data_IF_891395719546
#
_entry.id   IF_891395719546
#
_cell.length_a   1.000
_cell.length_b   1.000
_cell.length_c   1.000
_cell.angle_alpha   90.00
_cell.angle_beta   90.00
_cell.angle_gamma   90.00
#
_symmetry.space_group_name_H-M   'P 1'
#
loop_
_entity.id
_entity.type
_entity.pdbx_description
1 polymer ?
#
# COMPACT_ATOMS: atom_id res chain seq x y z
N UNK A 1 -11.56 -17.60 -20.02
CA UNK A 1 -10.38 -18.72 -19.50
C UNK A 1 -9.29 -17.79 -19.19
N UNK A 2 -8.91 -17.87 -18.00
CA UNK A 2 -8.25 -17.51 -17.08
C UNK A 2 -6.58 -18.22 -17.23
N UNK A 3 -5.81 -17.39 -18.14
CA UNK A 3 -4.23 -17.94 -17.87
C UNK A 3 -3.77 -17.91 -16.50
N UNK A 4 -3.20 -19.07 -16.27
CA UNK A 4 -2.84 -19.42 -14.83
C UNK A 4 -1.60 -20.27 -15.38
N UNK A 5 -0.34 -18.80 -15.34
CA UNK A 5 0.75 -19.47 -15.55
C UNK A 5 1.78 -19.60 -14.62
N UNK A 6 1.85 -21.02 -14.50
CA UNK A 6 2.42 -22.04 -13.11
C UNK A 6 4.20 -21.33 -12.61
N UNK A 7 4.73 -20.04 -12.77
CA UNK A 7 6.46 -20.08 -12.61
C UNK A 7 6.30 -18.85 -12.22
N UNK A 8 5.62 -17.81 -11.68
CA UNK A 8 5.52 -16.85 -10.63
C UNK A 8 4.37 -16.63 -10.08
N UNK A 9 3.77 -16.25 -8.19
CA UNK A 9 3.23 -16.22 -8.00
C UNK A 9 2.78 -14.42 -8.18
N UNK A 10 2.31 -14.19 -9.01
CA UNK A 10 3.04 -12.74 -9.17
C UNK A 10 1.11 -12.31 -8.96
N UNK A 11 1.10 -11.42 -7.98
CA UNK A 11 -0.01 -10.96 -7.57
C UNK A 11 0.04 -9.31 -8.31
N UNK A 12 -0.91 -9.02 -9.23
CA UNK A 12 -1.00 -7.94 -9.99
C UNK A 12 -1.60 -6.83 -8.69
N UNK A 13 -0.95 -6.30 -8.99
CA UNK A 13 -1.64 -4.72 -8.65
C UNK A 13 -1.31 -3.60 -10.05
N UNK A 14 -2.69 -2.68 -10.23
CA UNK A 14 -3.02 -1.89 -10.99
C UNK A 14 -1.76 -0.82 -10.94
N UNK A 15 -1.31 -0.29 -11.77
CA UNK A 15 -0.25 1.24 -11.60
C UNK A 15 -1.46 2.59 -11.36
N UNK A 16 -1.21 2.84 -10.74
CA UNK A 16 -2.21 4.35 -10.43
C UNK A 16 -1.30 5.45 -11.30
N UNK A 17 -2.30 6.11 -11.95
CA UNK A 17 -1.68 7.11 -13.44
C UNK A 17 -1.98 8.29 -12.78
N UNK A 18 -2.53 8.56 -11.80
CA UNK A 18 -3.18 9.86 -11.17
C UNK A 18 -2.95 10.25 -9.76
N UNK A 19 -3.25 11.02 -9.33
CA UNK A 19 -3.39 11.65 -7.76
C UNK A 19 -4.79 10.62 -6.96
N UNK A 20 -3.86 9.85 -5.56
CA UNK A 20 -4.69 9.71 -4.76
C UNK A 20 -6.08 9.63 -4.24
N UNK A 21 -6.09 10.79 -4.00
CA UNK A 21 -7.14 11.57 -3.75
C UNK A 21 -8.26 11.57 -4.91
N UNK A 22 -8.00 11.53 -6.38
CA UNK A 22 -8.75 10.79 -7.35
C UNK A 22 -8.88 9.47 -7.59
N UNK A 23 -7.88 8.93 -6.95
CA UNK A 23 -7.98 7.30 -7.33
C UNK A 23 -9.17 6.74 -6.14
N UNK A 24 -9.04 6.97 -4.70
CA UNK A 24 -10.08 6.37 -4.38
C UNK A 24 -10.56 7.16 -3.76
N UNK A 25 -11.78 8.14 -4.19
CA UNK A 25 -13.14 8.27 -4.28
C UNK A 25 -13.91 8.26 -3.67
N UNK A 26 -14.17 6.87 -3.70
CA UNK A 26 -15.45 6.37 -3.16
C UNK A 26 -15.33 5.23 -2.11
N UNK A 27 -15.20 6.26 -0.83
CA UNK A 27 -15.23 5.55 0.57
C UNK A 27 -15.75 3.93 0.31
N UNK A 28 -16.96 3.86 0.19
CA UNK A 28 -17.48 2.51 0.20
C UNK A 28 -16.92 1.62 -0.09
N UNK A 29 -16.12 1.66 -1.79
CA UNK A 29 -15.54 0.74 -2.18
C UNK A 29 -13.89 0.44 -1.53
N UNK A 30 -13.48 1.73 -0.87
CA UNK A 30 -12.88 1.82 -0.06
C UNK A 30 -12.60 0.68 1.07
N UNK A 31 -13.59 1.43 2.02
CA UNK A 31 -13.77 0.46 3.00
C UNK A 31 -14.64 -0.95 3.53
N UNK A 32 -15.78 -0.63 2.90
CA UNK A 32 -16.68 -1.94 3.55
C UNK A 32 -15.95 -3.40 2.78
N UNK A 33 -15.96 -4.50 4.01
CA UNK A 33 -16.21 -5.50 4.07
C UNK A 33 -16.36 -6.22 2.25
N UNK A 34 -15.46 -7.09 1.97
CA UNK A 34 -15.04 -7.34 0.53
C UNK A 34 -14.35 -6.56 -0.57
N UNK A 35 -14.77 -5.53 -0.12
CA UNK A 35 -14.03 -4.40 -1.28
C UNK A 35 -12.62 -4.24 -0.85
N UNK A 36 -12.20 -2.72 -1.84
CA UNK A 36 -10.88 -2.92 -2.20
C UNK A 36 -10.02 -3.31 -0.60
N UNK A 37 -10.11 -2.45 0.35
CA UNK A 37 -9.04 -2.80 1.82
C UNK A 37 -8.96 -4.27 1.86
N UNK A 38 -9.88 -4.86 2.02
CA UNK A 38 -10.33 -6.67 2.44
C UNK A 38 -9.61 -7.05 1.42
N UNK A 39 -9.54 -7.09 0.64
CA UNK A 39 -8.72 -7.67 -1.04
C UNK A 39 -7.55 -7.41 -0.75
N UNK A 40 -7.28 -6.00 -0.29
CA UNK A 40 -5.34 -6.08 -0.48
C UNK A 40 -5.19 -7.07 0.94
N UNK A 41 -5.80 -6.66 2.21
CA UNK A 41 -5.74 -7.53 3.11
C UNK A 41 -5.52 -8.83 2.92
N UNK A 42 -6.45 -9.12 2.00
CA UNK A 42 -6.43 -11.06 1.67
C UNK A 42 -5.01 -11.79 1.02
N UNK A 43 -5.00 -10.54 -0.08
CA UNK A 43 -3.41 -10.38 -0.54
C UNK A 43 -2.39 -10.41 0.15
N UNK A 44 -2.51 -9.50 1.37
CA UNK A 44 -1.29 -9.68 2.39
C UNK A 44 -1.24 -10.60 3.36
N UNK A 45 -2.28 -11.58 3.44
CA UNK A 45 -2.27 -12.68 4.85
C UNK A 45 -0.97 -13.16 5.02
N UNK A 46 -0.32 -13.72 4.32
CA UNK A 46 1.05 -14.01 4.47
C UNK A 46 2.41 -13.49 4.56
N UNK A 47 1.42 -11.93 5.40
CA UNK A 47 3.07 -10.83 5.98
C UNK A 47 3.04 -10.60 7.31
N UNK A 48 3.89 -10.86 8.25
CA UNK A 48 3.86 -10.54 9.11
C UNK A 48 3.48 -9.22 9.40
N UNK A 49 2.38 -9.28 10.50
CA UNK A 49 1.52 -7.67 11.24
C UNK A 49 2.39 -6.75 11.61
N UNK A 50 4.10 -6.89 11.93
CA UNK A 50 5.10 -5.92 11.86
C UNK A 50 5.58 -4.89 10.66
N UNK A 51 5.41 -6.05 9.73
CA UNK A 51 6.02 -5.59 8.65
C UNK A 51 4.96 -4.26 7.50
N UNK A 52 3.60 -5.24 7.78
CA UNK A 52 2.75 -4.13 7.02
C UNK A 52 2.93 -2.49 8.41
N UNK A 53 2.85 -3.22 9.76
CA UNK A 53 2.50 -1.67 10.74
C UNK A 53 3.71 -0.57 10.20
N UNK A 54 5.11 -1.30 10.03
CA UNK A 54 6.35 -0.52 9.60
C UNK A 54 5.62 0.74 9.00
N UNK A 55 5.08 0.05 7.58
CA UNK A 55 4.84 0.75 6.20
C UNK A 55 3.49 1.90 7.02
N UNK A 56 2.52 1.54 7.25
CA UNK A 56 1.57 2.49 8.34
C UNK A 56 2.42 3.91 8.88
N UNK A 57 3.16 3.02 9.77
CA UNK A 57 3.79 4.04 10.56
C UNK A 57 4.25 5.27 10.25
N UNK A 58 5.11 4.46 9.06
CA UNK A 58 6.05 5.32 7.98
C UNK A 58 4.99 6.40 6.98
N UNK A 59 4.07 5.84 6.69
CA UNK A 59 2.95 6.95 5.93
C UNK A 59 2.65 7.89 7.25
N UNK A 60 2.27 8.01 8.40
CA UNK A 60 1.72 8.28 9.69
C UNK A 60 2.80 9.84 9.57
N UNK A 61 4.08 9.45 9.61
CA UNK A 61 5.15 10.54 9.90
C UNK A 61 5.27 11.33 8.59
N UNK A 62 4.60 10.74 7.09
CA UNK A 62 5.34 11.53 6.60
C UNK A 62 3.69 12.27 6.37
N UNK A 63 2.71 11.72 6.74
CA UNK A 63 1.41 12.80 6.91
C UNK A 63 1.24 13.94 7.66
N UNK A 64 2.22 13.80 8.75
CA UNK A 64 2.11 14.55 10.06
C UNK A 64 3.36 15.39 8.98
N UNK A 65 4.28 15.28 8.59
CA UNK A 65 5.55 15.90 8.19
C UNK A 65 4.63 16.86 6.79
N UNK A 66 3.52 16.55 6.03
CA UNK A 66 3.17 17.66 5.33
C UNK A 66 2.44 18.39 5.18
N UNK A 67 1.88 18.79 6.35
CA UNK A 67 1.78 19.93 7.02
C UNK A 67 2.85 21.15 7.08
N UNK A 68 3.72 21.05 7.07
CA UNK A 68 5.01 21.91 7.50
C UNK A 68 5.66 21.55 6.06
N UNK A 69 5.50 20.55 4.99
CA UNK A 69 7.08 20.62 4.40
C UNK A 69 6.43 18.97 3.70
N UNK A 70 5.73 19.37 2.62
CA UNK A 70 5.14 18.40 1.51
C UNK A 70 6.18 17.86 0.43
N UNK A 71 7.14 18.26 0.28
CA UNK A 71 8.17 17.81 -0.92
C UNK A 71 9.18 16.96 0.25
N UNK A 72 9.54 17.19 1.30
CA UNK A 72 10.13 16.32 2.32
C UNK A 72 9.03 15.18 2.50
N UNK A 73 7.98 15.40 2.99
CA UNK A 73 6.89 14.53 2.82
C UNK A 73 6.47 13.40 1.80
N UNK A 74 6.63 13.72 0.61
CA UNK A 74 6.67 13.32 -0.50
C UNK A 74 7.97 12.47 -0.55
N UNK A 75 8.83 13.07 -0.73
CA UNK A 75 10.17 11.62 -0.73
C UNK A 75 10.27 10.72 0.86
N UNK A 76 9.60 11.07 1.57
CA UNK A 76 9.22 10.13 2.34
C UNK A 76 8.46 8.79 1.59
N UNK A 77 7.30 9.65 1.69
CA UNK A 77 6.64 8.64 0.85
C UNK A 77 7.07 7.63 -0.70
N UNK A 78 8.21 8.31 -1.35
CA UNK A 78 9.20 7.52 -2.49
C UNK A 78 10.11 6.80 -2.10
N UNK A 79 10.67 6.85 -0.49
CA UNK A 79 11.65 6.03 0.24
C UNK A 79 10.79 4.67 0.64
N UNK A 80 9.73 4.79 1.04
CA UNK A 80 8.83 3.50 0.99
C UNK A 80 9.13 2.63 0.32
N UNK A 81 9.16 3.01 -1.09
CA UNK A 81 9.17 1.91 -2.37
C UNK A 81 10.62 1.78 -2.46
N UNK A 82 11.22 2.43 -2.11
CA UNK A 82 13.01 1.93 -2.00
C UNK A 82 13.19 0.81 -0.83
N UNK A 83 12.74 1.15 0.36
CA UNK A 83 12.68 0.27 1.39
C UNK A 83 11.97 -0.80 1.23
N UNK A 84 10.51 -0.60 0.56
CA UNK A 84 10.04 -2.04 0.22
C UNK A 84 10.56 -3.14 -0.86
N UNK A 85 11.96 -2.35 -2.00
CA UNK A 85 12.64 -3.58 -2.85
C UNK A 85 13.77 -3.81 -1.97
N UNK A 86 14.10 -3.62 -0.95
CA UNK A 86 15.24 -4.05 0.09
C UNK A 86 14.65 -5.05 0.98
N UNK A 87 13.45 -4.82 1.27
CA UNK A 87 13.13 -5.67 2.21
C UNK A 87 12.31 -7.43 1.28
N UNK A 88 11.74 -6.63 0.34
CA UNK A 88 11.75 -8.24 -0.90
C UNK A 88 12.81 -8.76 -0.92
N UNK A 89 13.76 -8.21 -1.65
CA UNK A 89 15.19 -8.89 -1.77
C UNK A 89 15.93 -9.56 -0.18
N UNK A 90 15.47 -9.25 0.41
CA UNK A 90 15.38 -9.95 1.82
C UNK A 90 14.68 -11.50 2.33
N UNK A 91 13.72 -11.33 2.03
CA UNK A 91 12.52 -12.05 1.75
C UNK A 91 11.58 -12.58 0.63
N UNK A 92 12.11 -12.69 0.07
CA UNK A 92 11.26 -12.80 -1.31
C UNK A 92 10.08 -13.22 -1.73
N UNK A 93 9.62 -14.63 -0.69
CA UNK A 93 8.71 -15.27 -0.91
C UNK A 93 7.40 -14.70 0.11
N UNK A 94 8.00 -13.57 1.04
CA UNK A 94 7.07 -12.98 1.64
C UNK A 94 6.67 -11.66 1.16
N UNK A 95 7.55 -10.70 0.80
CA UNK A 95 7.43 -9.24 0.91
C UNK A 95 7.71 -8.61 -0.63
N UNK A 96 7.59 -9.30 -1.48
CA UNK A 96 7.58 -9.24 -2.92
C UNK A 96 6.44 -8.57 -3.46
N UNK A 97 5.40 -9.05 -2.56
CA UNK A 97 3.74 -8.63 -3.02
C UNK A 97 3.71 -7.02 -2.40
N UNK A 98 4.30 -6.62 -0.84
CA UNK A 98 4.16 -5.50 -1.02
C UNK A 98 5.27 -4.96 -1.84
N UNK A 99 6.25 -4.92 -2.25
CA UNK A 99 6.93 -3.92 -2.95
C UNK A 99 5.81 -3.85 -4.30
N UNK A 100 5.60 -4.92 -5.16
CA UNK A 100 4.55 -4.70 -5.77
C UNK A 100 3.38 -3.65 -5.93
N UNK A 101 2.65 -3.98 -4.97
CA UNK A 101 1.63 -2.73 -4.18
C UNK A 101 2.16 -1.46 -4.12
N UNK A 102 3.25 -0.99 -3.08
CA UNK A 102 3.94 0.17 -3.41
C UNK A 102 4.53 0.68 -4.15
N UNK A 103 5.21 0.21 -5.38
CA UNK A 103 5.92 0.65 -6.31
C UNK A 103 4.68 1.02 -7.71
N UNK A 104 3.19 0.21 -7.30
CA UNK A 104 2.14 0.45 -8.50
C UNK A 104 1.41 2.06 -7.91
N UNK A 105 1.40 1.43 -6.81
CA UNK A 105 0.49 2.95 -5.85
C UNK A 105 1.24 3.75 -5.77
N UNK A 106 2.88 3.83 -5.31
CA UNK A 106 3.29 5.53 -4.45
C UNK A 106 4.59 5.39 -5.74
N UNK A 107 3.90 6.85 -6.38
CA UNK A 107 4.61 7.56 -7.39
C UNK A 107 4.94 8.55 -7.73
N UNK A 108 5.13 9.45 -8.64
CA UNK A 108 5.08 10.90 -8.95
C UNK A 108 3.88 11.64 -9.45
N UNK A 109 3.22 10.25 -9.84
CA UNK A 109 2.14 10.98 -10.52
C UNK A 109 1.01 10.85 -9.52
N UNK A 110 1.35 9.87 -8.41
CA UNK A 110 0.24 9.20 -7.40
C UNK A 110 -0.24 10.57 -6.16
N UNK A 111 1.39 10.85 -5.73
CA UNK A 111 1.62 11.89 -4.24
C UNK A 111 1.84 13.17 -4.93
N UNK A 112 0.51 14.02 -4.85
CA UNK A 112 0.75 15.79 -5.78
C UNK A 112 0.52 15.71 -4.34
N UNK A 113 0.13 15.92 -3.72
CA UNK A 113 -0.95 16.66 -2.47
C UNK A 113 -0.53 16.08 -1.04
N UNK A 114 -0.80 16.78 -0.30
CA UNK A 114 -1.09 16.35 1.33
C UNK A 114 -2.49 15.09 1.39
N UNK A 115 -3.24 15.81 0.39
CA UNK A 115 -4.44 14.82 0.55
C UNK A 115 -4.00 13.30 -0.01
N UNK A 116 -3.44 13.50 -0.82
CA UNK A 116 -2.86 11.89 -1.50
C UNK A 116 -2.73 10.82 -0.56
N UNK A 117 -1.64 11.58 0.51
CA UNK A 117 -1.29 10.92 1.55
C UNK A 117 -2.25 10.60 2.63
N UNK A 118 -3.06 12.05 2.94
CA UNK A 118 -4.14 11.74 3.99
C UNK A 118 -5.17 10.33 3.06
N UNK A 119 -5.35 10.04 2.11
CA UNK A 119 -6.26 9.05 1.61
C UNK A 119 -5.78 7.78 1.28
N UNK A 120 -4.07 7.94 1.16
CA UNK A 120 -3.31 6.57 1.69
C UNK A 120 -3.43 5.95 2.84
N UNK A 121 -3.16 7.03 3.58
CA UNK A 121 -2.82 6.70 5.48
C UNK A 121 -4.70 6.19 5.46
N UNK A 122 -5.56 6.42 5.50
CA UNK A 122 -6.99 6.03 5.47
C UNK A 122 -7.33 4.76 5.05
N UNK A 123 -6.55 4.54 3.40
CA UNK A 123 -7.00 3.26 3.01
C UNK A 123 -6.14 2.20 3.67
N UNK A 124 -4.80 2.59 4.03
CA UNK A 124 -3.63 1.19 4.22
C UNK A 124 -4.00 0.99 5.80
N UNK A 125 -4.63 1.90 6.33
CA UNK A 125 -5.34 1.72 8.16
C UNK A 125 -6.49 0.79 7.99
N UNK A 126 -7.47 1.06 6.72
CA UNK A 126 -8.36 -0.31 6.46
C UNK A 126 -7.99 -1.30 5.97
N UNK A 127 -6.52 -1.35 5.37
CA UNK A 127 -5.63 -3.24 4.85
C UNK A 127 -5.42 -3.68 6.18
N UNK A 128 -4.45 -2.85 7.12
CA UNK A 128 -4.12 -3.13 8.76
C UNK A 128 -5.01 -3.85 9.48
N UNK A 129 -6.33 -2.77 9.50
CA UNK A 129 -7.49 -3.19 10.16
C UNK A 129 -7.99 -5.00 10.21
N UNK A 130 -8.54 -5.23 8.24
CA UNK A 130 -8.60 -6.02 7.82
C UNK A 130 -7.63 -7.36 7.96
N UNK A 131 -6.26 -7.11 7.84
CA UNK A 131 -5.37 -7.96 7.70
C UNK A 131 -5.51 -8.53 9.11
N UNK A 132 -5.47 -7.74 10.27
CA UNK A 132 -5.83 -8.54 11.57
C UNK A 132 -6.53 -9.17 11.67
N UNK A 133 -7.50 -9.36 11.03
CA UNK A 133 -8.53 -10.06 11.21
C UNK A 133 -8.72 -11.61 10.47
N UNK A 134 -7.72 -11.05 9.21
CA UNK A 134 -7.40 -12.36 8.13
C UNK A 134 -6.43 -12.89 8.76
N UNK A 135 -5.45 -12.55 9.14
CA UNK A 135 -4.36 -13.67 9.85
C UNK A 135 -4.23 -14.15 10.83
N UNK A 136 -5.71 -14.25 11.47
CA UNK A 136 -6.14 -14.54 13.15
C UNK A 136 -7.32 -15.82 12.19
N UNK A 137 -7.27 -16.01 11.14
CA UNK A 137 -7.58 -17.41 10.31
C UNK A 137 -6.90 -18.55 9.79
#
# INVERSE_FOLDING_TARGET
>A
MMNYNKKENYIEFPKITQPLHFEYVNYAELYLPHKLAYQYAEKFKNIPNHQIRKILDTVKIALKQSDKDFENAKKQMFMLVAMSAYNAGRMPNKLKVLYYFLSNTINEQSIKSKKDIEVFDQFFTSVVAYHKLVGRN
#
